data_IF_630682609366
#
_entry.id   IF_630682609366
#
_cell.length_a   1.000
_cell.length_b   1.000
_cell.length_c   1.000
_cell.angle_alpha   90.00
_cell.angle_beta   90.00
_cell.angle_gamma   90.00
#
_symmetry.space_group_name_H-M   'P 1'
#
loop_
_entity.id
_entity.type
_entity.pdbx_description
1 polymer ?
#
# COMPACT_ATOMS: atom_id res chain seq x y z
N UNK A 1 10.02 3.54 1.69
CA UNK A 1 9.40 2.10 1.51
C UNK A 1 9.17 1.77 3.89
N UNK A 2 8.06 1.64 3.89
CA UNK A 2 7.47 1.87 5.17
C UNK A 2 7.46 3.43 5.47
N UNK A 3 6.30 3.50 6.35
CA UNK A 3 6.46 4.80 6.78
C UNK A 3 4.92 5.62 6.49
N UNK A 4 4.13 6.07 7.10
CA UNK A 4 3.00 6.97 6.80
C UNK A 4 3.37 7.54 5.48
N UNK A 5 2.35 8.35 4.75
CA UNK A 5 2.62 8.78 3.83
C UNK A 5 2.51 10.19 4.05
N UNK A 6 2.79 10.90 3.18
CA UNK A 6 2.71 12.76 3.56
C UNK A 6 1.34 13.26 2.31
N UNK A 7 0.90 14.28 3.14
CA UNK A 7 -0.09 14.61 2.54
C UNK A 7 0.04 16.29 1.91
N UNK A 8 -0.18 16.76 0.66
CA UNK A 8 0.47 17.53 0.13
C UNK A 8 -0.15 18.72 0.29
N UNK A 9 0.13 19.95 0.92
CA UNK A 9 -0.90 20.77 1.02
C UNK A 9 -0.63 21.87 -0.58
N UNK A 10 -1.40 23.19 -0.17
CA UNK A 10 -1.72 23.96 -1.18
C UNK A 10 -0.37 24.54 -1.54
N UNK A 11 0.10 25.25 -0.32
CA UNK A 11 1.43 25.50 -1.02
C UNK A 11 2.51 24.63 -1.37
N UNK A 12 2.29 23.31 -1.42
CA UNK A 12 3.30 22.57 -1.98
C UNK A 12 4.17 21.95 -0.82
N UNK A 13 3.87 22.09 0.47
CA UNK A 13 4.80 21.88 1.72
C UNK A 13 3.86 20.01 2.19
N UNK A 14 4.70 19.40 2.48
CA UNK A 14 4.29 17.86 2.80
C UNK A 14 4.27 17.65 4.18
N UNK A 15 3.09 17.81 4.85
CA UNK A 15 2.86 17.15 6.05
C UNK A 15 2.80 15.85 6.17
N UNK A 16 2.84 15.47 7.57
CA UNK A 16 2.72 13.81 7.75
C UNK A 16 1.48 13.40 7.58
N UNK A 17 0.84 11.89 6.98
CA UNK A 17 -0.31 11.95 6.67
C UNK A 17 -1.05 10.83 8.00
N UNK A 18 -2.10 10.34 7.76
CA UNK A 18 -2.42 9.52 8.63
C UNK A 18 -1.95 8.21 8.69
N UNK A 19 -1.35 7.04 10.20
CA UNK A 19 -1.35 5.97 10.53
C UNK A 19 -1.82 4.68 9.53
N UNK A 20 -2.69 5.14 9.09
CA UNK A 20 -3.65 3.76 8.33
C UNK A 20 -2.57 3.68 6.42
N UNK A 21 -2.47 5.36 6.91
CA UNK A 21 -1.31 5.46 5.50
C UNK A 21 -0.10 4.32 5.34
N UNK A 22 0.43 3.98 6.62
CA UNK A 22 1.52 3.26 6.33
C UNK A 22 1.49 1.36 6.33
N UNK A 23 2.46 1.31 5.16
CA UNK A 23 1.92 -0.51 4.89
C UNK A 23 2.92 -1.21 6.16
N UNK A 24 3.74 -0.49 7.21
CA UNK A 24 4.09 -1.20 8.52
C UNK A 24 3.54 -1.24 9.33
N UNK A 25 2.08 -0.70 9.10
CA UNK A 25 1.15 -0.71 10.10
C UNK A 25 0.76 -2.05 11.25
N UNK A 26 1.01 -2.09 12.34
CA UNK A 26 0.50 -3.52 12.57
C UNK A 26 -0.75 -3.83 12.80
N UNK A 27 -1.53 -4.18 12.05
CA UNK A 27 -3.24 -4.16 12.12
C UNK A 27 -3.54 -5.20 11.31
N UNK A 28 -4.70 -6.28 11.98
CA UNK A 28 -4.79 -7.22 11.94
C UNK A 28 -6.20 -7.12 10.95
N UNK A 29 -6.00 -8.02 9.14
CA UNK A 29 -7.19 -8.49 8.19
C UNK A 29 -6.53 -9.60 7.69
N UNK A 30 -8.45 -9.59 6.95
CA UNK A 30 -8.03 -11.19 6.20
C UNK A 30 -7.41 -10.70 4.88
N UNK A 31 -6.51 -11.53 3.96
CA UNK A 31 -6.64 -11.69 2.78
C UNK A 31 -6.13 -13.29 2.25
N UNK A 32 -6.92 -13.22 1.22
CA UNK A 32 -7.00 -15.18 0.26
C UNK A 32 -7.00 -16.11 1.54
N UNK A 33 -7.73 -15.69 2.12
CA UNK A 33 -8.25 -16.51 3.29
C UNK A 33 -7.17 -16.53 4.87
N UNK A 34 -6.10 -15.98 4.39
CA UNK A 34 -5.24 -15.77 5.39
C UNK A 34 -5.33 -14.50 6.29
N UNK A 35 -5.27 -14.77 7.80
CA UNK A 35 -5.16 -13.60 8.41
C UNK A 35 -3.78 -13.18 8.40
N UNK A 36 -3.62 -11.73 8.48
CA UNK A 36 -1.75 -10.96 8.00
C UNK A 36 -1.94 -9.68 9.09
N UNK A 37 -0.96 -9.53 9.66
CA UNK A 37 -0.59 -8.53 10.61
C UNK A 37 0.09 -6.84 10.06
N UNK A 38 0.08 -7.00 8.92
CA UNK A 38 0.79 -5.61 8.45
C UNK A 38 0.50 -6.23 6.95
N UNK A 39 0.37 -4.92 5.83
CA UNK A 39 0.48 -4.90 4.37
C UNK A 39 1.42 -5.24 4.27
N UNK A 40 2.48 -4.93 4.57
CA UNK A 40 4.11 -5.17 4.27
C UNK A 40 4.14 -6.58 4.30
N UNK A 41 3.90 -7.38 5.65
CA UNK A 41 4.19 -8.62 5.72
C UNK A 41 3.33 -9.82 4.65
N UNK A 42 2.10 -9.37 4.57
CA UNK A 42 1.12 -9.58 3.21
C UNK A 42 1.73 -9.59 1.64
N UNK A 43 2.37 -8.42 1.43
CA UNK A 43 2.72 -8.12 0.37
C UNK A 43 4.08 -8.57 -0.10
N UNK A 44 5.33 -8.87 1.14
CA UNK A 44 6.54 -9.57 0.65
C UNK A 44 6.23 -11.44 1.04
N UNK A 45 5.16 -11.63 1.43
CA UNK A 45 4.65 -12.97 1.41
C UNK A 45 4.17 -13.24 -0.21
N UNK A 46 3.89 -12.59 -0.31
CA UNK A 46 2.92 -12.60 -1.73
C UNK A 46 3.64 -12.41 -3.14
N UNK A 47 4.98 -12.07 -2.90
CA UNK A 47 6.04 -12.45 -3.72
C UNK A 47 6.07 -13.97 -4.34
N UNK A 48 6.04 -15.02 -3.26
CA UNK A 48 6.31 -16.54 -3.13
C UNK A 48 5.20 -17.16 -3.73
N UNK A 49 5.08 -17.79 -4.40
CA UNK A 49 4.33 -19.46 -5.40
C UNK A 49 4.43 -20.07 -4.54
N UNK A 50 5.49 -20.69 -3.63
CA UNK A 50 5.76 -21.65 -2.67
C UNK A 50 5.40 -21.56 -0.75
N UNK A 51 5.70 -22.77 -0.28
CA UNK A 51 5.96 -22.56 0.94
C UNK A 51 6.57 -21.24 2.18
N UNK A 52 7.43 -20.59 1.19
CA UNK A 52 7.69 -19.66 1.58
C UNK A 52 6.55 -17.98 1.91
N UNK A 53 5.70 -18.70 0.95
CA UNK A 53 4.38 -17.41 1.57
C UNK A 53 4.23 -17.88 3.27
N UNK A 54 3.95 -19.09 3.18
CA UNK A 54 3.17 -19.54 4.67
C UNK A 54 4.34 -18.85 5.84
N UNK A 55 5.47 -19.50 5.52
CA UNK A 55 7.14 -19.17 6.14
C UNK A 55 6.22 -17.74 6.83
N UNK A 56 6.62 -16.60 5.60
CA UNK A 56 6.58 -15.05 6.17
C UNK A 56 5.19 -14.88 6.92
N UNK A 57 4.10 -15.82 6.42
CA UNK A 57 2.81 -15.34 7.28
C UNK A 57 3.20 -15.95 8.73
N UNK A 58 3.54 -17.12 9.12
CA UNK A 58 3.86 -17.65 10.43
C UNK A 58 5.18 -16.49 11.18
N UNK A 59 5.26 -15.26 10.56
CA UNK A 59 6.66 -14.53 11.20
C UNK A 59 5.32 -13.20 11.68
N UNK A 60 4.93 -13.49 13.13
CA UNK A 60 4.01 -12.55 13.75
C UNK A 60 4.88 -11.44 14.67
N UNK A 61 4.08 -10.30 14.59
CA UNK A 61 5.04 -9.14 15.41
C UNK A 61 5.91 -9.61 16.84
N UNK A 62 6.53 -9.51 17.43
CA UNK A 62 7.49 -9.73 18.60
C UNK A 62 6.94 -8.96 19.53
N UNK A 63 6.33 -8.94 21.10
CA UNK A 63 5.75 -8.26 22.16
C UNK A 63 7.16 -6.96 22.23
N UNK A 64 6.65 -5.97 22.33
CA UNK A 64 7.04 -4.51 22.13
C UNK A 64 7.41 -3.96 20.90
N UNK A 65 7.54 -4.76 19.72
CA UNK A 65 7.95 -4.50 18.51
C UNK A 65 7.45 -3.20 17.73
N UNK A 66 8.06 -2.02 17.50
CA UNK A 66 6.87 -1.03 16.84
C UNK A 66 6.70 -1.82 15.50
N UNK A 67 5.92 -0.94 15.05
CA UNK A 67 5.56 -1.35 13.69
C UNK A 67 6.34 -0.89 12.61
N UNK A 68 7.66 -0.16 12.70
CA UNK A 68 8.75 0.12 11.73
C UNK A 68 9.58 -1.11 11.83
N UNK A 69 9.69 -1.29 12.87
CA UNK A 69 10.83 -2.63 13.08
C UNK A 69 10.02 -3.81 12.28
N UNK A 70 8.86 -4.05 12.68
CA UNK A 70 8.40 -5.25 12.41
C UNK A 70 8.01 -5.46 10.74
N UNK A 71 8.20 -3.60 9.98
CA UNK A 71 7.36 -3.92 8.98
C UNK A 71 9.35 -3.75 8.01
N UNK A 72 9.97 -3.54 8.65
CA UNK A 72 11.46 -3.58 8.26
C UNK A 72 12.09 -4.85 8.37
N UNK A 73 11.57 -5.66 9.26
CA UNK A 73 11.67 -7.09 9.41
C UNK A 73 11.25 -7.76 8.12
N UNK A 74 9.82 -7.68 7.79
CA UNK A 74 9.35 -8.40 6.96
C UNK A 74 9.63 -8.26 5.52
N UNK A 75 10.41 -6.94 5.29
CA UNK A 75 10.85 -6.08 4.04
C UNK A 75 12.01 -7.37 4.06
N UNK A 76 13.08 -7.33 4.68
CA UNK A 76 14.34 -7.98 4.78
C UNK A 76 14.02 -9.29 4.34
N UNK A 77 13.15 -9.98 4.99
CA UNK A 77 12.56 -11.73 4.63
C UNK A 77 12.20 -11.88 3.42
N UNK A 78 11.67 -10.50 2.91
CA UNK A 78 10.51 -10.82 1.45
C UNK A 78 11.80 -10.13 0.51
N UNK A 79 13.28 -9.99 0.81
CA UNK A 79 14.29 -9.40 -0.61
C UNK A 79 14.77 -10.98 -0.88
N UNK A 80 14.84 -12.12 0.44
CA UNK A 80 15.81 -13.08 0.70
C UNK A 80 15.04 -14.05 -0.77
N UNK A 81 15.71 -15.62 -1.72
CA UNK A 81 15.61 -16.36 -2.39
C UNK A 81 15.00 -16.23 -3.44
N UNK A 82 15.44 -15.11 -4.39
CA UNK A 82 14.34 -14.64 -5.50
C UNK A 82 13.82 -14.91 -6.60
N UNK A 83 15.15 -16.46 -6.49
CA UNK A 83 14.80 -17.92 -7.26
C UNK A 83 13.50 -18.43 -7.43
N UNK A 84 12.84 -18.36 -6.15
CA UNK A 84 11.87 -18.60 -5.56
C UNK A 84 10.30 -17.86 -5.81
N UNK A 85 10.64 -16.33 -6.16
CA UNK A 85 9.58 -15.44 -6.49
C UNK A 85 8.35 -15.92 -7.76
N UNK A 86 7.89 -14.72 -7.92
CA UNK A 86 6.50 -15.16 -9.30
C UNK A 86 7.48 -14.93 -10.02
N UNK A 87 7.62 -15.26 -11.11
CA UNK A 87 8.48 -14.60 -12.48
C UNK A 87 7.76 -13.62 -12.90
N UNK A 88 6.52 -13.40 -12.52
CA UNK A 88 5.69 -12.49 -13.22
C UNK A 88 5.45 -11.00 -12.46
N UNK A 89 6.34 -10.97 -10.71
CA UNK A 89 5.94 -10.66 -9.77
C UNK A 89 6.07 -8.74 -10.38
N UNK A 90 6.82 -8.32 -10.89
CA UNK A 90 7.32 -6.84 -11.39
C UNK A 90 6.01 -6.16 -12.16
N UNK A 91 5.22 -7.22 -12.62
CA UNK A 91 4.02 -6.71 -13.54
C UNK A 91 2.61 -6.61 -12.89
N UNK A 92 2.78 -7.54 -11.85
CA UNK A 92 1.77 -7.82 -10.63
C UNK A 92 1.84 -6.81 -9.57
N UNK A 93 2.83 -6.71 -8.85
CA UNK A 93 3.12 -5.94 -7.88
C UNK A 93 2.44 -4.88 -7.32
N UNK A 94 2.20 -3.81 -8.40
CA UNK A 94 1.62 -2.83 -7.65
C UNK A 94 0.11 -2.94 -7.94
N UNK A 95 -0.91 -3.96 -8.13
CA UNK A 95 -2.33 -4.29 -8.27
C UNK A 95 -2.43 -5.21 -7.25
N UNK A 96 -0.96 -5.87 -6.46
CA UNK A 96 -1.19 -6.63 -5.31
C UNK A 96 -1.10 -5.79 -4.18
N UNK A 97 -0.33 -5.13 -4.52
CA UNK A 97 -0.34 -3.91 -3.37
C UNK A 97 -1.84 -3.36 -3.18
N UNK A 98 -2.43 -3.15 -3.75
CA UNK A 98 -3.43 -2.18 -4.06
C UNK A 98 -4.41 -3.03 -3.33
N UNK A 99 -4.37 -4.44 -4.02
CA UNK A 99 -5.48 -5.86 -2.85
C UNK A 99 -5.68 -5.70 -1.63
N UNK A 100 -3.94 -5.59 -1.51
CA UNK A 100 -4.17 -6.05 0.03
C UNK A 100 -4.14 -5.01 0.96
N UNK A 101 -3.96 -3.76 0.17
CA UNK A 101 -4.54 -2.38 1.11
C UNK A 101 -5.74 -2.42 1.20
N UNK A 102 -6.83 -2.47 0.05
CA UNK A 102 -7.81 -2.76 0.30
C UNK A 102 -8.40 -3.58 0.89
N UNK A 103 -7.76 -4.81 0.78
CA UNK A 103 -8.33 -5.31 2.23
C UNK A 103 -8.01 -5.45 3.47
N UNK A 104 -7.07 -4.86 3.94
CA UNK A 104 -6.77 -3.74 5.06
C UNK A 104 -7.92 -3.14 5.45
N UNK A 105 -8.59 -2.01 4.81
CA UNK A 105 -9.31 -1.15 5.10
C UNK A 105 -10.87 -1.81 4.63
N UNK A 106 -11.16 -2.78 4.02
CA UNK A 106 -12.53 -3.52 4.25
C UNK A 106 -12.58 -3.84 5.90
N UNK A 107 -11.55 -4.62 6.35
CA UNK A 107 -11.59 -5.16 7.49
C UNK A 107 -11.13 -4.65 9.05
N UNK A 108 -11.20 -2.81 8.53
CA UNK A 108 -10.99 -2.24 9.52
C UNK A 108 -11.30 -0.54 9.11
N UNK A 109 -13.09 -0.61 9.32
CA UNK A 109 -13.69 0.71 9.55
C UNK A 109 -13.82 1.78 10.26
N UNK A 110 -12.15 1.69 11.00
CA UNK A 110 -12.09 2.84 11.17
C UNK A 110 -10.53 3.54 10.94
N UNK A 111 -10.31 2.82 10.23
CA UNK A 111 -9.09 3.04 9.14
C UNK A 111 -9.62 3.38 8.40
N UNK A 112 -10.84 3.01 7.58
CA UNK A 112 -11.45 4.02 6.18
C UNK A 112 -11.99 5.38 6.98
N UNK A 113 -12.29 5.77 8.27
CA UNK A 113 -12.88 7.17 8.84
C UNK A 113 -11.29 7.68 8.82
N UNK A 114 -10.29 7.26 9.32
CA UNK A 114 -9.08 7.61 9.36
C UNK A 114 -8.28 8.49 7.60
N UNK A 115 -8.37 7.46 6.97
CA UNK A 115 -8.22 7.56 5.63
C UNK A 115 -8.88 8.99 4.94
N UNK A 116 -10.26 8.60 4.93
CA UNK A 116 -11.40 9.85 4.77
C UNK A 116 -11.09 11.10 5.32
N UNK A 117 -10.18 11.48 6.10
CA UNK A 117 -9.70 12.71 7.29
C UNK A 117 -8.61 13.40 6.47
N UNK A 118 -8.15 12.64 5.19
CA UNK A 118 -7.25 13.02 4.28
C UNK A 118 -8.02 14.38 3.13
N UNK A 119 -9.17 14.24 3.02
CA UNK A 119 -10.02 15.08 2.38
C UNK A 119 -9.69 14.67 0.61
N UNK A 120 -9.52 16.19 0.16
CA UNK A 120 -9.25 15.58 -1.53
C UNK A 120 -7.50 15.68 -1.40
N UNK A 121 -6.93 16.17 -0.70
CA UNK A 121 -5.31 16.33 -0.59
C UNK A 121 -4.59 15.25 -1.40
N UNK A 122 -3.54 15.81 -2.22
CA UNK A 122 -2.65 14.46 -3.04
C UNK A 122 -1.90 14.03 -1.24
N UNK A 123 -1.87 12.43 -1.45
CA UNK A 123 -0.84 11.63 -0.69
C UNK A 123 0.04 11.11 -1.56
N UNK A 124 1.00 11.54 -0.70
CA UNK A 124 2.70 11.51 -1.26
C UNK A 124 3.36 10.50 -0.41
N UNK A 125 3.68 9.02 -0.87
CA UNK A 125 4.46 7.95 -0.22
C UNK A 125 5.52 8.68 0.63
N UNK A 126 6.37 7.77 1.89
CA UNK A 126 7.59 8.39 2.06
C UNK A 126 8.60 8.06 0.61
N UNK A 127 9.95 8.95 0.73
CA UNK A 127 11.29 8.44 -0.13
C UNK A 127 11.12 6.66 -0.08
N UNK A 128 11.29 5.96 -1.36
CA UNK A 128 11.28 4.76 -1.30
C UNK A 128 11.73 4.10 -2.51
N UNK A 129 12.72 3.44 -2.75
CA UNK A 129 12.82 2.43 -3.93
C UNK A 129 11.99 2.11 -5.01
N UNK A 130 12.27 2.12 -5.98
CA UNK A 130 11.43 1.38 -7.48
C UNK A 130 10.24 2.55 -7.35
N UNK A 131 10.02 3.82 -7.57
CA UNK A 131 8.81 4.52 -7.42
C UNK A 131 8.15 4.52 -6.22
N UNK A 132 8.04 3.83 -5.42
CA UNK A 132 6.94 3.46 -4.55
C UNK A 132 6.28 4.54 -3.72
N UNK A 133 7.21 6.11 -4.03
CA UNK A 133 6.70 6.95 -2.90
C UNK A 133 5.36 7.49 -3.93
N UNK A 134 5.49 7.31 -5.12
CA UNK A 134 4.81 7.88 -6.15
C UNK A 134 3.68 6.51 -6.19
N UNK A 135 3.61 5.05 -5.89
CA UNK A 135 3.01 4.16 -5.92
C UNK A 135 1.64 3.99 -4.80
N UNK A 136 2.54 4.27 -3.58
CA UNK A 136 1.92 3.95 -2.47
C UNK A 136 0.83 5.29 -2.31
N UNK A 137 0.98 6.40 -2.42
CA UNK A 137 -0.06 7.34 -2.63
C UNK A 137 -0.85 7.33 -3.90
N UNK A 138 -1.03 6.79 -4.60
CA UNK A 138 -2.05 6.56 -5.47
C UNK A 138 -2.90 5.58 -5.19
N UNK A 139 -2.44 5.00 -4.71
CA UNK A 139 -2.96 3.29 -3.94
C UNK A 139 -4.17 3.20 -3.32
N UNK A 140 -3.45 4.72 -1.83
CA UNK A 140 -4.52 5.27 -0.94
C UNK A 140 -5.57 6.07 -1.42
N UNK A 141 -5.14 7.23 -2.28
CA UNK A 141 -5.90 8.02 -3.09
C UNK A 141 -6.96 7.25 -3.70
N UNK A 142 -6.62 6.12 -4.78
CA UNK A 142 -7.82 4.98 -5.11
C UNK A 142 -8.40 4.43 -4.22
N UNK A 143 -8.26 4.22 -3.12
CA UNK A 143 -8.65 3.61 -2.11
C UNK A 143 -9.97 4.58 -1.55
N UNK A 144 -9.49 5.96 -1.02
CA UNK A 144 -10.40 6.82 -0.27
C UNK A 144 -11.69 7.31 -1.53
N UNK A 145 -11.29 7.00 -3.02
CA UNK A 145 -12.00 7.18 -3.66
C UNK A 145 -13.01 6.10 -3.78
N UNK A 146 -12.86 4.80 -3.31
CA UNK A 146 -13.70 3.62 -3.31
C UNK A 146 -14.30 3.65 -2.02
N UNK A 147 -13.80 3.81 -1.05
CA UNK A 147 -14.75 4.65 0.53
C UNK A 147 -16.00 5.64 -0.03
N UNK A 148 -15.30 6.49 -0.38
CA UNK A 148 -16.59 7.45 -0.51
C UNK A 148 -17.79 7.32 -1.75
N UNK A 149 -17.31 6.38 -2.68
CA UNK A 149 -18.05 5.89 -3.25
C UNK A 149 -18.85 4.67 -2.88
N UNK A 150 -18.60 4.31 -1.87
CA UNK A 150 -19.15 2.88 -1.16
C UNK A 150 -18.88 2.09 -2.25
N UNK A 151 -18.04 1.92 -2.80
CA UNK A 151 -17.48 0.94 -3.71
C UNK A 151 -16.56 -0.09 -3.17
N UNK A 152 -15.56 -0.14 -2.03
CA UNK A 152 -15.06 -0.83 -1.38
C UNK A 152 -15.50 -1.83 -1.62
N UNK A 153 -16.56 -2.70 -1.15
CA UNK A 153 -17.12 -3.84 -0.68
C UNK A 153 -17.46 -4.47 -1.90
N UNK A 154 -17.40 -3.50 -3.07
CA UNK A 154 -17.51 -4.43 -4.29
C UNK A 154 -16.22 -5.31 -4.81
N UNK A 155 -17.14 -5.66 -6.23
CA UNK A 155 -15.18 -6.47 -6.76
C UNK A 155 -14.06 -5.13 -6.86
N UNK A 156 -13.19 -5.73 -6.27
CA UNK A 156 -11.85 -4.70 -6.77
C UNK A 156 -11.61 -4.51 -8.27
N UNK A 157 -11.21 -3.72 -8.00
CA UNK A 157 -10.60 -3.26 -10.05
C UNK A 157 -9.41 -4.15 -10.26
N UNK A 158 -9.76 -4.88 -11.72
CA UNK A 158 -8.43 -5.38 -12.61
C UNK A 158 -7.06 -5.05 -12.71
N UNK A 159 -6.39 -5.16 -12.85
CA UNK A 159 -5.07 -4.73 -13.31
C UNK A 159 -4.67 -3.24 -14.04
N UNK A 160 -5.53 -3.64 -15.20
CA UNK A 160 -5.83 -3.05 -16.15
C UNK A 160 -6.66 -1.54 -16.05
N UNK A 161 -7.95 -1.65 -15.63
CA UNK A 161 -8.81 -0.81 -14.55
C UNK A 161 -8.20 -0.32 -13.74
N UNK A 162 -7.70 -0.38 -12.94
CA UNK A 162 -6.45 0.11 -12.20
C UNK A 162 -5.69 1.14 -12.52
N UNK A 163 -4.62 0.50 -13.65
CA UNK A 163 -3.63 1.49 -14.02
C UNK A 163 -4.50 3.04 -14.71
N UNK A 164 -5.73 2.94 -15.36
CA UNK A 164 -6.73 3.40 -16.21
C UNK A 164 -7.44 4.52 -14.66
N UNK A 165 -7.93 4.09 -13.60
CA UNK A 165 -8.44 4.64 -12.39
C UNK A 165 -7.20 5.52 -11.76
N UNK A 166 -5.94 5.03 -11.90
CA UNK A 166 -4.70 6.25 -11.81
C UNK A 166 -4.45 7.63 -12.35
N UNK A 167 -5.09 7.83 -13.89
CA UNK A 167 -4.56 8.51 -14.12
C UNK A 167 -5.10 9.64 -13.79
N UNK A 168 -6.19 10.09 -13.28
CA UNK A 168 -6.61 11.53 -12.90
C UNK A 168 -5.43 12.16 -11.92
N UNK A 169 -5.18 10.90 -10.95
CA UNK A 169 -4.37 11.44 -9.57
C UNK A 169 -2.88 11.79 -10.29
N UNK A 170 -2.43 10.96 -11.23
CA UNK A 170 -1.09 11.49 -12.11
C UNK A 170 -1.44 12.27 -12.90
N UNK A 171 -1.83 12.76 -13.30
CA UNK A 171 -2.37 14.41 -14.11
C UNK A 171 -1.96 15.33 -12.72
N UNK A 172 -2.87 15.33 -11.83
CA UNK A 172 -2.37 15.80 -10.32
C UNK A 172 -0.89 15.85 -9.88
N UNK A 173 -0.20 14.56 -9.66
CA UNK A 173 1.13 14.49 -9.37
C UNK A 173 1.96 15.51 -10.41
N UNK A 174 1.68 15.51 -11.98
CA UNK A 174 2.22 16.06 -12.69
C UNK A 174 2.55 17.66 -12.32
N UNK A 175 0.71 18.27 -11.94
CA UNK A 175 0.37 19.92 -11.83
C UNK A 175 1.39 20.50 -10.44
N UNK A 176 1.24 19.49 -9.62
CA UNK A 176 1.45 19.77 -8.56
C UNK A 176 3.39 19.48 -8.35
N UNK A 177 4.22 19.32 -9.84
CA UNK A 177 5.90 18.69 -9.62
C UNK A 177 6.14 17.70 -8.68
N UNK A 178 5.02 17.12 -8.58
CA UNK A 178 5.56 15.85 -7.67
C UNK A 178 6.37 14.95 -8.79
N UNK A 179 6.12 14.39 -9.84
CA UNK A 179 6.42 13.70 -10.73
C UNK A 179 6.90 14.70 -12.05
N UNK A 180 8.19 14.40 -13.14
CA UNK A 180 8.20 14.99 -14.40
C UNK A 180 6.99 14.39 -14.70
N UNK A 181 6.40 15.71 -16.17
CA UNK A 181 6.11 15.47 -16.96
C UNK A 181 6.72 14.40 -18.18
N UNK A 182 6.08 13.27 -18.60
CA UNK A 182 6.44 12.28 -19.63
C UNK A 182 6.82 13.19 -20.87
N UNK A 183 7.89 13.53 -21.52
CA UNK A 183 7.95 13.82 -22.56
C UNK A 183 7.21 12.90 -23.97
#
# INVERSE_FOLDING_TARGET
MGGKCFLVEQDKSQVEGPACTDNFQVVKFMYDGLEWHSVEQCYQAAKYITDRRLYIRDMLPKDGESDEAYGLRMWDEGQCFTSQMNPQWLDVRMHVMYLINRAKYQHNPSLQEELLTTGDKLIWGKPSTHEWQKWNGLIQMRIREEIQSKALDGPALSQSELMVAFQPNLDRYISARLLEARE
#
